data_IF_829777544778
#
_entry.id   IF_829777544778
#
_cell.length_a   1.000
_cell.length_b   1.000
_cell.length_c   1.000
_cell.angle_alpha   90.00
_cell.angle_beta   90.00
_cell.angle_gamma   90.00
#
_symmetry.space_group_name_H-M   'P 1'
#
loop_
_entity.id
_entity.type
_entity.pdbx_description
1 polymer ?
#
# COMPACT_ATOMS: atom_id res chain seq x y z
N UNK A 1 -3.11 48.66 -19.99
CA UNK A 1 -1.83 48.03 -19.13
C UNK A 1 -1.27 46.83 -20.34
N UNK A 2 0.21 46.29 -20.08
CA UNK A 2 0.72 45.72 -21.39
C UNK A 2 0.54 44.38 -20.74
N UNK A 3 0.36 43.44 -21.70
CA UNK A 3 0.44 41.97 -21.50
C UNK A 3 1.26 41.73 -20.40
N UNK A 4 2.21 42.04 -20.09
CA UNK A 4 3.11 41.63 -19.04
C UNK A 4 2.83 41.96 -17.87
N UNK A 5 1.95 43.04 -17.22
CA UNK A 5 1.34 43.03 -16.34
C UNK A 5 0.27 42.08 -15.83
N UNK A 6 -0.74 41.80 -16.88
CA UNK A 6 -1.50 40.66 -17.01
C UNK A 6 -1.05 39.28 -16.15
N UNK A 7 0.14 39.01 -17.07
CA UNK A 7 1.08 38.03 -16.78
C UNK A 7 1.85 37.86 -15.36
N UNK A 8 1.71 38.83 -14.86
CA UNK A 8 2.65 39.10 -13.38
C UNK A 8 1.04 39.16 -12.24
N UNK A 9 0.71 39.67 -12.76
CA UNK A 9 -0.64 39.43 -11.77
C UNK A 9 -1.14 38.28 -11.42
N UNK A 10 -1.51 37.25 -12.38
CA UNK A 10 -1.88 36.37 -12.57
C UNK A 10 -0.56 35.32 -11.94
N UNK A 11 0.55 34.77 -12.14
CA UNK A 11 1.70 34.63 -11.54
C UNK A 11 1.65 34.95 -9.67
N UNK A 12 1.36 36.29 -9.71
CA UNK A 12 1.13 36.38 -7.97
C UNK A 12 -0.19 35.79 -7.47
N UNK A 13 -1.35 35.74 -8.11
CA UNK A 13 -2.51 34.93 -7.77
C UNK A 13 -2.24 33.66 -7.55
N UNK A 14 -1.73 33.18 -8.41
CA UNK A 14 -1.30 31.83 -8.41
C UNK A 14 -0.32 31.13 -7.27
N UNK A 15 0.68 32.18 -7.48
CA UNK A 15 1.87 31.78 -6.34
C UNK A 15 0.86 32.41 -4.85
N UNK A 16 -0.19 33.03 -4.28
CA UNK A 16 -0.82 33.64 -3.95
C UNK A 16 -1.66 32.04 -3.41
N UNK A 17 -2.01 31.78 -4.37
CA UNK A 17 -2.98 30.60 -4.03
C UNK A 17 -2.73 29.13 -3.54
N UNK A 18 -1.17 29.04 -4.06
CA UNK A 18 -0.20 27.88 -3.77
C UNK A 18 0.25 28.15 -2.13
N UNK A 19 0.87 29.03 -1.73
CA UNK A 19 0.91 29.66 -0.48
C UNK A 19 -0.29 29.28 0.21
N UNK A 20 -1.24 29.58 -0.12
CA UNK A 20 -2.79 29.05 0.70
C UNK A 20 -3.17 27.93 0.75
N UNK A 21 -3.18 27.03 -0.18
CA UNK A 21 -3.03 25.54 0.12
C UNK A 21 -1.90 24.81 0.67
N UNK A 22 -0.81 25.60 0.96
CA UNK A 22 0.20 24.64 1.67
C UNK A 22 0.23 25.06 2.94
N UNK A 23 -0.29 25.99 3.02
CA UNK A 23 -0.44 27.17 4.36
C UNK A 23 -2.08 26.18 5.40
N UNK A 24 -2.71 25.67 4.66
CA UNK A 24 -3.99 24.86 4.75
C UNK A 24 -3.82 23.47 4.91
N UNK A 25 -2.92 23.10 3.86
CA UNK A 25 -2.06 21.49 4.45
C UNK A 25 -1.15 21.52 5.37
N UNK A 26 -0.63 22.14 5.89
CA UNK A 26 0.16 22.45 7.01
C UNK A 26 -0.66 22.53 8.42
N UNK A 27 -1.46 23.15 8.20
CA UNK A 27 -2.60 23.23 9.17
C UNK A 27 -3.38 22.16 9.62
N UNK A 28 -3.37 21.36 8.22
CA UNK A 28 -4.37 19.96 8.55
C UNK A 28 -3.39 18.78 8.99
N UNK A 29 -2.32 18.93 8.98
CA UNK A 29 -1.01 18.27 9.11
C UNK A 29 -0.87 17.75 10.74
N UNK A 30 -1.20 16.45 11.35
CA UNK A 30 -1.45 15.97 12.45
C UNK A 30 0.36 16.36 13.16
N UNK A 31 0.47 15.88 14.44
CA UNK A 31 1.68 15.41 14.77
C UNK A 31 2.14 13.88 14.78
N UNK A 32 3.19 13.90 13.98
CA UNK A 32 3.20 12.10 13.40
C UNK A 32 4.46 11.56 14.84
N UNK A 33 3.58 10.38 14.34
CA UNK A 33 4.61 9.52 15.61
C UNK A 33 6.19 9.57 15.45
N UNK A 34 6.97 10.27 16.18
CA UNK A 34 8.36 10.21 16.69
C UNK A 34 8.83 9.46 17.38
N UNK A 35 8.31 8.73 18.43
CA UNK A 35 8.88 7.82 19.13
C UNK A 35 7.74 6.77 19.48
N UNK A 36 8.26 5.15 20.26
CA UNK A 36 7.20 4.18 20.97
C UNK A 36 7.93 4.32 22.11
N UNK A 37 7.66 4.79 23.15
CA UNK A 37 8.07 4.80 24.56
C UNK A 37 7.01 3.17 25.55
N UNK A 38 8.20 2.12 26.14
CA UNK A 38 7.26 1.45 26.78
C UNK A 38 8.31 2.28 28.77
N UNK A 39 7.43 3.09 29.22
CA UNK A 39 7.99 3.34 30.43
C UNK A 39 7.86 2.65 31.49
N UNK A 40 8.67 2.18 32.37
CA UNK A 40 8.94 1.24 33.33
C UNK A 40 9.23 -0.37 32.94
N UNK A 41 9.38 -0.30 31.55
CA UNK A 41 10.02 -1.66 30.77
C UNK A 41 11.66 -1.84 30.56
N UNK A 42 12.72 -2.13 31.22
CA UNK A 42 13.90 -2.08 31.21
C UNK A 42 14.56 -2.90 29.63
N UNK A 43 13.46 -3.75 28.37
CA UNK A 43 13.88 -3.81 27.07
C UNK A 43 13.55 -3.07 26.81
N UNK A 44 12.66 -2.52 26.42
CA UNK A 44 12.12 -1.31 25.60
C UNK A 44 10.41 -1.81 24.99
N UNK A 45 9.95 -1.02 23.92
CA UNK A 45 9.07 -1.62 23.35
C UNK A 45 8.60 -3.24 23.26
N UNK A 46 7.45 -4.05 23.49
CA UNK A 46 7.16 -5.42 22.81
C UNK A 46 8.14 -5.60 22.17
N UNK A 47 8.81 -7.01 21.69
CA UNK A 47 9.28 -7.83 20.68
C UNK A 47 8.00 -8.22 19.64
N UNK A 48 8.57 -8.35 18.55
CA UNK A 48 7.53 -8.98 17.87
C UNK A 48 7.54 -10.37 18.14
N UNK A 49 8.07 -10.92 19.31
CA UNK A 49 8.07 -12.46 19.89
C UNK A 49 6.94 -12.30 20.68
N UNK A 50 6.95 -10.76 21.50
CA UNK A 50 6.16 -10.69 23.15
C UNK A 50 4.63 -10.40 22.59
N UNK A 51 3.49 -11.13 23.53
CA UNK A 51 2.14 -11.35 23.03
C UNK A 51 1.48 -9.86 23.18
N UNK A 52 2.06 -9.14 23.66
CA UNK A 52 1.87 -7.33 24.48
C UNK A 52 2.30 -6.84 22.91
N UNK A 53 3.21 -7.14 22.04
CA UNK A 53 3.23 -6.45 20.64
C UNK A 53 1.91 -6.99 19.82
N UNK A 54 1.43 -8.36 19.25
CA UNK A 54 0.43 -8.09 18.59
C UNK A 54 -0.91 -7.45 19.26
N UNK A 55 -0.92 -7.54 20.66
CA UNK A 55 -1.96 -6.53 21.32
C UNK A 55 -2.00 -5.53 21.62
N UNK A 56 -0.98 -4.83 21.44
CA UNK A 56 -0.35 -2.89 20.96
C UNK A 56 -0.69 -2.83 19.86
N UNK A 57 -0.92 -3.82 18.54
CA UNK A 57 -1.12 -3.72 17.24
C UNK A 57 -2.53 -3.40 17.28
N UNK A 58 -3.60 -4.49 18.00
CA UNK A 58 -4.86 -4.40 18.10
C UNK A 58 -5.14 -3.06 18.47
N UNK A 59 -4.73 -2.53 19.76
CA UNK A 59 -5.27 -1.35 20.47
C UNK A 59 -4.77 0.06 20.11
N UNK A 60 -3.86 -0.33 18.89
CA UNK A 60 -3.57 1.08 18.22
C UNK A 60 -3.79 1.49 16.83
N UNK A 61 -4.10 0.04 16.37
CA UNK A 61 -4.46 0.12 14.94
C UNK A 61 -6.18 -0.28 14.86
N UNK A 62 -6.96 -0.86 15.67
CA UNK A 62 -8.13 -1.90 15.54
C UNK A 62 -8.01 -2.75 14.42
N UNK A 63 -6.80 -3.45 14.48
CA UNK A 63 -6.40 -4.58 13.36
C UNK A 63 -6.62 -5.99 14.50
N UNK A 64 -7.64 -6.78 14.04
CA UNK A 64 -7.56 -7.92 14.83
C UNK A 64 -6.79 -8.75 13.77
N UNK A 65 -6.10 -9.75 15.03
CA UNK A 65 -5.19 -10.56 14.75
C UNK A 65 -5.69 -12.05 14.71
N UNK A 66 -6.51 -12.50 14.00
CA UNK A 66 -7.15 -14.26 14.23
C UNK A 66 -6.17 -15.39 13.73
N UNK A 67 -6.35 -16.39 14.49
CA UNK A 67 -6.06 -18.05 14.06
C UNK A 67 -7.06 -18.16 12.95
N UNK A 68 -6.47 -19.35 12.20
CA UNK A 68 -6.85 -20.09 11.90
C UNK A 68 -6.95 -20.03 10.38
N UNK A 69 -6.31 -18.72 9.53
CA UNK A 69 -5.85 -18.46 8.24
C UNK A 69 -5.06 -19.40 7.60
N UNK A 70 -5.39 -19.33 6.16
CA UNK A 70 -4.55 -20.02 5.24
C UNK A 70 -3.96 -18.62 4.64
N UNK A 71 -2.83 -18.35 4.29
CA UNK A 71 -2.05 -17.77 3.80
C UNK A 71 -0.65 -17.54 2.58
N UNK A 72 -1.04 -17.28 1.61
CA UNK A 72 -0.24 -17.38 0.08
C UNK A 72 0.23 -16.51 -0.37
N UNK A 73 1.51 -16.22 0.02
CA UNK A 73 2.01 -15.60 -1.16
C UNK A 73 2.20 -15.19 -2.56
N UNK A 74 1.73 -14.49 -3.23
CA UNK A 74 1.57 -14.20 -4.54
C UNK A 74 2.86 -13.05 -5.08
N UNK A 75 3.87 -13.88 -5.59
CA UNK A 75 4.61 -12.47 -6.40
C UNK A 75 4.66 -12.83 -7.81
N UNK A 76 4.57 -11.11 -8.20
CA UNK A 76 4.46 -11.22 -9.54
C UNK A 76 2.84 -10.98 -10.63
N UNK A 77 2.56 -11.31 -11.98
CA UNK A 77 1.60 -10.98 -12.63
C UNK A 77 1.60 -12.35 -12.58
N UNK A 78 2.82 -13.55 -12.84
CA UNK A 78 2.66 -15.00 -12.87
C UNK A 78 2.03 -15.58 -11.74
N UNK A 79 1.97 -15.17 -10.57
CA UNK A 79 1.92 -15.49 -9.45
C UNK A 79 0.88 -15.74 -8.88
N UNK A 80 -0.01 -14.20 -9.83
CA UNK A 80 -1.35 -13.40 -9.19
C UNK A 80 -2.37 -13.80 -9.79
N UNK A 81 -2.31 -13.23 -11.03
CA UNK A 81 -3.35 -13.75 -12.23
C UNK A 81 -3.89 -15.20 -12.46
N UNK A 82 -3.29 -15.74 -12.27
CA UNK A 82 -3.75 -16.95 -12.72
C UNK A 82 -4.39 -17.88 -11.78
N UNK A 83 -4.29 -17.17 -10.59
CA UNK A 83 -4.53 -17.91 -9.51
C UNK A 83 -6.08 -16.98 -9.22
N UNK A 84 -5.83 -15.92 -9.08
CA UNK A 84 -6.93 -14.76 -9.02
C UNK A 84 -8.41 -14.88 -10.62
N UNK A 85 -7.78 -15.11 -11.34
CA UNK A 85 -8.77 -15.51 -12.44
C UNK A 85 -9.45 -17.18 -12.22
N UNK A 86 -8.63 -17.98 -11.45
CA UNK A 86 -9.54 -19.09 -11.04
C UNK A 86 -10.47 -18.99 -9.92
N UNK A 87 -10.02 -18.53 -9.09
CA UNK A 87 -11.03 -18.10 -8.18
C UNK A 87 -12.17 -16.83 -8.22
N UNK A 88 -12.11 -15.87 -9.25
CA UNK A 88 -13.28 -15.48 -9.69
C UNK A 88 -14.21 -16.33 -10.72
N UNK A 89 -13.82 -17.44 -11.16
CA UNK A 89 -14.30 -18.00 -12.33
C UNK A 89 -15.02 -19.22 -11.60
N UNK A 90 -14.55 -19.45 -10.26
CA UNK A 90 -15.33 -20.23 -9.06
C UNK A 90 -16.48 -19.90 -8.26
N UNK A 91 -16.66 -18.46 -8.70
CA UNK A 91 -17.85 -17.85 -7.94
C UNK A 91 -18.66 -18.47 -7.45
N UNK A 92 -19.81 -18.49 -7.11
CA UNK A 92 -20.91 -18.90 -6.63
C UNK A 92 -21.96 -18.10 -6.76
N UNK A 93 -21.62 -17.20 -5.01
CA UNK A 93 -22.75 -16.18 -4.40
C UNK A 93 -22.10 -14.78 -5.04
N UNK A 94 -21.07 -14.31 -4.57
CA UNK A 94 -20.44 -12.96 -5.24
C UNK A 94 -19.33 -12.61 -5.28
N UNK A 95 -18.71 -11.89 -6.50
CA UNK A 95 -17.51 -11.39 -6.37
C UNK A 95 -17.59 -9.54 -6.23
N UNK A 96 -16.56 -9.47 -5.09
CA UNK A 96 -16.37 -7.80 -4.64
C UNK A 96 -15.13 -7.44 -4.95
N UNK A 97 -14.91 -6.22 -6.18
CA UNK A 97 -14.09 -6.01 -6.43
C UNK A 97 -13.59 -4.18 -6.18
N UNK A 98 -12.17 -4.06 -5.60
CA UNK A 98 -12.16 -2.59 -5.66
C UNK A 98 -10.60 -2.39 -6.13
N UNK A 99 -10.44 -1.83 -6.70
CA UNK A 99 -9.20 -1.18 -7.48
C UNK A 99 -9.03 0.83 -7.59
N UNK A 100 -7.58 0.65 -6.95
CA UNK A 100 -7.22 1.93 -7.05
C UNK A 100 -6.83 2.50 -8.89
N UNK A 101 -5.97 1.55 -9.19
CA UNK A 101 -5.30 1.91 -10.51
C UNK A 101 -6.01 0.77 -11.73
N UNK A 102 -6.17 1.23 -12.41
CA UNK A 102 -6.86 0.57 -13.76
C UNK A 102 -6.50 1.20 -15.34
N UNK A 103 -6.00 1.02 -16.08
CA UNK A 103 -5.66 0.99 -17.34
C UNK A 103 -6.39 0.33 -18.49
N UNK A 104 -6.53 0.31 -20.01
CA UNK A 104 -7.03 -0.27 -20.84
C UNK A 104 -5.80 -1.06 -20.99
N UNK A 105 -5.94 -2.66 -21.68
CA UNK A 105 -5.10 -3.79 -21.31
C UNK A 105 -5.50 -4.98 -21.27
N UNK A 106 -4.75 -6.08 -21.44
CA UNK A 106 -5.07 -7.47 -21.11
C UNK A 106 -5.11 -8.15 -20.40
N UNK A 107 -4.85 -7.28 -18.97
CA UNK A 107 -5.43 -7.48 -17.19
C UNK A 107 -6.83 -6.96 -17.23
N UNK A 108 -7.02 -5.93 -17.70
CA UNK A 108 -8.49 -4.89 -17.57
C UNK A 108 -9.79 -5.65 -18.49
N UNK A 109 -9.28 -6.20 -19.42
CA UNK A 109 -10.24 -7.18 -20.38
C UNK A 109 -10.61 -7.99 -19.67
N UNK A 110 -9.57 -9.02 -19.39
CA UNK A 110 -9.63 -10.54 -18.75
C UNK A 110 -10.25 -10.06 -17.65
N UNK A 111 -10.35 -9.42 -16.61
CA UNK A 111 -11.29 -9.04 -15.93
C UNK A 111 -12.63 -8.53 -16.19
N UNK A 112 -12.72 -7.89 -17.18
CA UNK A 112 -14.29 -7.86 -17.36
C UNK A 112 -14.62 -9.04 -17.90
N UNK A 113 -13.95 -10.11 -18.80
CA UNK A 113 -14.57 -11.26 -19.01
C UNK A 113 -14.99 -12.11 -18.14
N UNK A 114 -13.98 -12.14 -17.09
CA UNK A 114 -14.65 -13.00 -15.60
C UNK A 114 -16.09 -12.44 -15.19
N UNK A 115 -15.55 -10.87 -14.64
CA UNK A 115 -16.79 -10.63 -13.86
C UNK A 115 -17.78 -10.56 -14.62
N UNK A 116 -18.15 -10.32 -15.93
CA UNK A 116 -19.10 -10.84 -17.16
C UNK A 116 -19.65 -11.89 -16.90
N UNK A 117 -18.87 -13.07 -17.04
CA UNK A 117 -19.34 -14.41 -17.09
C UNK A 117 -20.06 -14.89 -15.97
N UNK A 118 -19.55 -14.40 -14.81
CA UNK A 118 -20.08 -15.05 -13.08
C UNK A 118 -21.24 -13.60 -13.60
N UNK A 119 -21.91 -12.46 -13.69
CA UNK A 119 -22.82 -12.03 -13.83
C UNK A 119 -23.74 -12.50 -14.84
N UNK A 120 -23.20 -12.94 -15.88
CA UNK A 120 -24.35 -13.98 -16.42
C UNK A 120 -24.96 -15.41 -15.81
N UNK A 121 -24.06 -15.55 -14.80
CA UNK A 121 -24.23 -16.83 -14.11
C UNK A 121 -25.07 -16.67 -12.91
N UNK A 122 -25.70 -15.33 -12.65
CA UNK A 122 -26.34 -14.82 -11.16
C UNK A 122 -25.89 -14.81 -10.00
N UNK A 123 -24.53 -14.87 -10.18
CA UNK A 123 -22.79 -14.27 -9.02
C UNK A 123 -23.31 -13.00 -8.63
N UNK A 124 -23.75 -12.73 -7.94
CA UNK A 124 -23.69 -10.66 -7.79
C UNK A 124 -21.97 -9.81 -7.65
N UNK A 125 -22.09 -9.61 -9.09
CA UNK A 125 -20.73 -8.76 -9.16
C UNK A 125 -20.67 -7.20 -8.39
N UNK A 126 -19.81 -6.66 -7.41
CA UNK A 126 -19.89 -5.33 -7.22
C UNK A 126 -18.51 -5.13 -7.62
N UNK A 127 -18.21 -4.15 -8.00
CA UNK A 127 -16.92 -3.49 -8.68
C UNK A 127 -16.61 -1.95 -8.28
N UNK A 128 -15.79 -1.78 -7.71
CA UNK A 128 -15.91 -0.51 -6.82
C UNK A 128 -14.35 0.18 -7.54
N UNK A 129 -14.10 1.51 -8.21
CA UNK A 129 -13.45 2.01 -9.51
C UNK A 129 -13.02 3.62 -8.34
N UNK A 130 -11.51 3.32 -8.24
CA UNK A 130 -11.21 4.54 -7.68
C UNK A 130 -11.48 5.67 -8.88
N UNK A 131 -12.60 7.06 -8.68
CA UNK A 131 -12.43 8.00 -10.04
C UNK A 131 -11.11 8.73 -11.00
N UNK A 132 -9.53 8.86 -10.05
CA UNK A 132 -8.79 9.47 -10.61
C UNK A 132 -7.89 8.26 -11.49
N UNK A 133 -7.37 6.96 -10.27
CA UNK A 133 -6.58 5.88 -10.49
C UNK A 133 -7.50 5.21 -12.21
N UNK A 134 -8.53 4.91 -12.08
CA UNK A 134 -9.31 4.40 -13.27
C UNK A 134 -9.99 4.84 -14.09
N UNK A 135 -9.37 6.28 -14.01
CA UNK A 135 -9.76 7.77 -15.26
C UNK A 135 -9.84 6.94 -16.56
N UNK A 136 -8.64 6.33 -17.15
CA UNK A 136 -8.62 6.01 -18.55
C UNK A 136 -8.93 5.08 -19.00
N UNK A 137 -9.85 4.01 -18.19
CA UNK A 137 -10.69 2.81 -18.91
C UNK A 137 -12.04 3.48 -19.74
N UNK A 138 -11.95 2.88 -20.81
CA UNK A 138 -12.80 3.10 -22.37
C UNK A 138 -14.64 3.41 -21.36
N UNK A 139 -15.58 3.74 -21.86
CA UNK A 139 -16.97 3.88 -21.98
C UNK A 139 -17.10 2.87 -22.30
N UNK A 140 -16.93 2.12 -23.45
CA UNK A 140 -17.47 0.84 -23.87
C UNK A 140 -17.10 -0.75 -22.79
N UNK A 141 -16.02 -0.79 -22.24
CA UNK A 141 -15.66 -1.48 -21.32
C UNK A 141 -16.34 -1.52 -20.08
N UNK A 142 -16.71 -0.18 -19.45
CA UNK A 142 -17.48 -0.21 -18.89
C UNK A 142 -19.34 -0.58 -18.92
N UNK A 143 -19.80 -0.43 -19.88
CA UNK A 143 -20.65 -0.27 -20.59
C UNK A 143 -20.83 -1.86 -20.58
N UNK A 144 -20.36 -2.44 -21.27
CA UNK A 144 -19.94 -4.14 -21.48
C UNK A 144 -20.31 -4.99 -20.24
N UNK A 145 -19.44 -4.41 -19.00
CA UNK A 145 -20.13 -4.89 -17.93
C UNK A 145 -21.03 -4.44 -17.04
N UNK A 146 -21.66 -3.47 -17.29
CA UNK A 146 -22.86 -2.96 -16.85
C UNK A 146 -24.09 -3.80 -17.83
N UNK A 147 -24.39 -3.81 -18.66
CA UNK A 147 -25.22 -4.34 -19.69
C UNK A 147 -24.97 -6.18 -19.25
N UNK A 148 -23.65 -6.82 -18.70
CA UNK A 148 -23.86 -8.05 -18.40
C UNK A 148 -24.83 -8.14 -16.48
N UNK A 149 -25.01 -7.36 -16.24
CA UNK A 149 -25.44 -7.17 -14.62
C UNK A 149 -24.59 -6.82 -13.71
N UNK A 150 -23.06 -6.35 -13.77
CA UNK A 150 -22.19 -6.07 -13.04
C UNK A 150 -22.55 -4.21 -12.69
N UNK A 151 -22.57 -4.39 -10.96
CA UNK A 151 -22.38 -3.06 -10.77
C UNK A 151 -21.39 -2.27 -10.34
N UNK A 152 -21.05 -0.99 -11.13
CA UNK A 152 -19.83 -0.37 -11.42
C UNK A 152 -20.26 0.90 -10.41
N UNK A 153 -19.66 1.11 -9.68
CA UNK A 153 -19.12 2.53 -8.69
C UNK A 153 -18.26 3.34 -8.38
N UNK A 154 -18.07 4.28 -8.85
CA UNK A 154 -16.90 5.46 -8.28
C UNK A 154 -16.84 5.88 -6.87
N UNK A 155 -15.74 5.61 -6.44
CA UNK A 155 -15.35 6.37 -5.42
C UNK A 155 -14.63 7.31 -5.50
N UNK A 156 -14.99 8.70 -4.66
CA UNK A 156 -14.41 10.10 -4.61
C UNK A 156 -14.46 10.56 -5.49
N UNK A 157 -15.51 10.82 -7.15
CA UNK A 157 -15.53 11.49 -8.63
C UNK A 157 -14.86 13.03 -7.76
N UNK A 158 -14.50 13.26 -8.62
CA UNK A 158 -14.04 14.76 -8.71
C UNK A 158 -15.40 15.59 -8.81
N UNK A 159 -15.83 17.01 -7.86
CA UNK A 159 -17.04 17.00 -7.92
C UNK A 159 -16.53 18.45 -7.18
N UNK A 160 -16.77 20.03 -7.96
CA UNK A 160 -16.48 20.98 -7.29
C UNK A 160 -17.03 20.86 -5.54
N UNK A 161 -17.54 20.54 -5.34
CA UNK A 161 -18.64 20.40 -3.82
C UNK A 161 -17.61 19.19 -2.90
N UNK A 162 -16.74 18.69 -3.01
CA UNK A 162 -15.83 17.34 -2.21
C UNK A 162 -14.39 17.41 -2.92
N UNK A 163 -13.90 18.79 -3.39
CA UNK A 163 -12.28 19.02 -3.54
C UNK A 163 -11.53 19.36 -2.90
N UNK A 164 -12.04 19.39 -1.13
CA UNK A 164 -11.33 18.86 -0.16
C UNK A 164 -10.83 16.89 0.34
N UNK A 165 -11.84 16.23 -0.74
CA UNK A 165 -11.39 15.16 -0.70
C UNK A 165 -10.61 14.41 -2.05
N UNK A 166 -10.27 15.21 -2.98
CA UNK A 166 -9.73 15.11 -4.09
C UNK A 166 -8.09 14.81 -3.82
N UNK A 167 -7.11 15.31 -2.95
CA UNK A 167 -6.17 14.69 -2.59
C UNK A 167 -6.16 13.43 -1.43
N UNK A 168 -7.86 12.95 -0.90
CA UNK A 168 -7.41 11.67 -0.25
C UNK A 168 -7.97 10.33 -1.64
N UNK A 169 -7.08 9.67 -1.56
CA UNK A 169 -7.28 8.27 -2.32
C UNK A 169 -7.92 7.53 -1.87
N UNK A 170 -8.43 6.12 -2.36
CA UNK A 170 -8.85 5.29 -2.14
C UNK A 170 -7.46 3.99 -2.75
N UNK A 171 -6.47 3.49 -2.11
CA UNK A 171 -5.26 2.79 -2.53
C UNK A 171 -5.20 1.41 -1.99
N UNK A 172 -6.71 1.29 -1.31
CA UNK A 172 -7.00 -0.34 -1.56
C UNK A 172 -7.28 -0.77 -2.69
N UNK A 173 -6.87 -2.07 -2.35
CA UNK A 173 -6.95 -3.48 -3.31
C UNK A 173 -7.61 -4.39 -2.95
N UNK A 174 -8.79 -5.07 -3.25
CA UNK A 174 -10.01 -5.92 -2.76
C UNK A 174 -10.45 -6.66 -3.91
N UNK A 175 -10.15 -7.71 -3.94
CA UNK A 175 -11.03 -8.91 -4.38
C UNK A 175 -11.36 -9.79 -3.06
N UNK A 176 -12.72 -9.99 -3.42
CA UNK A 176 -13.27 -11.01 -2.58
C UNK A 176 -13.97 -11.86 -3.04
N UNK A 177 -14.23 -13.04 -3.13
CA UNK A 177 -15.20 -14.45 -3.49
C UNK A 177 -15.21 -15.32 -2.83
N UNK A 178 -16.84 -14.79 -2.63
CA UNK A 178 -17.71 -15.78 -2.64
C UNK A 178 -17.91 -15.29 -0.48
N UNK A 179 -17.04 -14.15 -0.39
CA UNK A 179 -16.79 -13.52 1.14
C UNK A 179 -16.07 -14.80 1.94
N UNK A 180 -15.01 -15.71 1.32
CA UNK A 180 -14.04 -16.86 1.50
C UNK A 180 -12.91 -16.64 1.27
N UNK A 181 -12.91 -16.16 0.22
CA UNK A 181 -11.26 -15.95 -0.32
C UNK A 181 -10.86 -14.41 -0.66
N UNK A 182 -9.93 -14.50 -0.36
CA UNK A 182 -9.48 -12.96 -0.27
C UNK A 182 -7.98 -12.33 -1.26
N UNK A 183 -8.40 -11.36 -2.05
CA UNK A 183 -6.62 -10.99 -2.16
C UNK A 183 -6.88 -9.77 -1.99
N UNK A 184 -5.82 -9.34 -1.62
CA UNK A 184 -5.35 -7.87 -1.40
C UNK A 184 -3.14 -7.54 -1.82
N UNK A 185 -2.82 -6.40 -1.71
CA UNK A 185 -1.36 -6.39 -2.38
C UNK A 185 -1.12 -5.10 -3.25
N UNK A 186 -0.34 -5.10 -3.83
CA UNK A 186 0.06 -3.68 -4.96
C UNK A 186 -0.33 -3.86 -5.79
N UNK A 187 -1.26 -5.05 -6.44
CA UNK A 187 -1.87 -4.87 -7.84
C UNK A 187 -2.88 -4.46 -8.74
N UNK A 188 -3.16 -3.84 -10.17
CA UNK A 188 -4.04 -3.31 -10.10
C UNK A 188 -4.83 -4.01 -11.71
N UNK A 189 -5.27 -3.22 -12.62
CA UNK A 189 -5.57 -3.54 -13.53
C UNK A 189 -4.89 -2.99 -14.78
N UNK A 190 -3.96 -3.44 -14.91
CA UNK A 190 -3.05 -2.99 -16.00
C UNK A 190 -1.72 -3.95 -16.27
N UNK A 191 -1.17 -3.72 -18.02
CA UNK A 191 -0.29 -4.82 -18.08
C UNK A 191 1.08 -4.68 -17.53
N UNK A 192 1.59 -3.59 -16.75
CA UNK A 192 2.45 -3.69 -16.30
C UNK A 192 2.78 -4.69 -14.92
N UNK A 193 1.60 -4.94 -14.57
CA UNK A 193 1.81 -6.48 -13.55
C UNK A 193 2.27 -7.15 -13.67
N UNK A 194 1.75 -7.72 -15.46
CA UNK A 194 2.14 -8.97 -15.86
C UNK A 194 3.26 -9.38 -15.66
N UNK A 195 3.66 -11.02 -15.93
CA UNK A 195 4.94 -11.44 -15.79
C UNK A 195 5.48 -11.39 -14.43
N UNK A 196 6.92 -11.62 -14.80
CA UNK A 196 7.86 -12.37 -13.24
C UNK A 196 8.30 -10.88 -12.46
N UNK A 197 8.54 -9.72 -12.90
CA UNK A 197 9.02 -8.88 -12.55
C UNK A 197 10.32 -8.49 -12.90
N UNK A 198 10.77 -9.22 -13.94
CA UNK A 198 12.52 -9.44 -13.96
C UNK A 198 12.53 -8.41 -15.16
N UNK A 199 11.51 -7.58 -16.17
CA UNK A 199 11.45 -7.07 -17.11
C UNK A 199 11.39 -5.68 -17.31
N UNK A 200 11.78 -4.91 -17.96
CA UNK A 200 11.85 -3.11 -17.62
C UNK A 200 10.44 -2.72 -17.87
N UNK A 201 9.38 -3.42 -18.72
CA UNK A 201 8.23 -3.36 -18.48
C UNK A 201 7.11 -3.89 -17.82
N UNK A 202 7.83 -4.55 -17.12
CA UNK A 202 7.13 -5.46 -15.78
C UNK A 202 7.02 -4.54 -14.65
N UNK A 203 6.69 -4.78 -13.27
CA UNK A 203 6.55 -3.96 -12.08
C UNK A 203 6.80 -5.46 -11.01
N UNK A 204 7.64 -5.43 -10.86
CA UNK A 204 7.91 -6.17 -9.47
C UNK A 204 7.07 -6.14 -8.20
N UNK A 205 6.58 -7.37 -8.18
CA UNK A 205 5.38 -7.05 -6.81
C UNK A 205 4.99 -8.15 -5.73
N UNK A 206 4.42 -7.80 -5.03
CA UNK A 206 4.22 -8.60 -4.11
C UNK A 206 2.66 -8.69 -3.25
N UNK A 207 1.92 -9.83 -3.91
CA UNK A 207 0.34 -9.64 -3.42
C UNK A 207 0.44 -11.25 -2.21
N UNK A 208 -1.10 -11.06 -1.90
CA UNK A 208 -1.43 -11.90 -0.93
C UNK A 208 -2.83 -12.75 -1.53
N UNK A 209 -3.22 -13.92 -1.68
CA UNK A 209 -4.18 -14.39 -1.38
C UNK A 209 -4.40 -15.36 0.30
N UNK A 210 -5.77 -15.26 0.43
CA UNK A 210 -6.05 -15.74 2.04
C UNK A 210 -7.77 -16.04 1.76
N UNK A 211 -7.50 -17.22 2.86
CA UNK A 211 -8.62 -17.75 3.12
C UNK A 211 -8.82 -17.50 4.75
N UNK A 212 -10.24 -17.67 5.52
CA UNK A 212 -10.26 -18.02 7.00
C UNK A 212 -10.63 -16.39 7.62
N UNK A 213 -10.55 -16.52 8.89
CA UNK A 213 -11.49 -15.35 9.23
C UNK A 213 -10.91 -13.56 8.84
N UNK A 214 -9.66 -14.03 8.89
CA UNK A 214 -8.99 -12.54 8.23
C UNK A 214 -10.16 -11.74 6.62
N UNK A 215 -10.47 -12.53 6.16
CA UNK A 215 -11.49 -12.39 4.92
C UNK A 215 -12.84 -11.71 5.10
N UNK A 216 -13.27 -11.50 5.86
CA UNK A 216 -14.38 -10.94 6.71
C UNK A 216 -14.01 -9.85 6.55
N UNK A 217 -12.71 -9.04 7.57
CA UNK A 217 -12.32 -8.30 7.75
C UNK A 217 -11.72 -7.41 5.88
N UNK A 218 -11.34 -8.07 5.49
CA UNK A 218 -11.41 -7.68 3.88
C UNK A 218 -12.41 -6.93 3.40
N UNK A 219 -13.42 -7.75 3.15
CA UNK A 219 -15.08 -7.64 2.57
C UNK A 219 -15.23 -6.28 3.66
N UNK A 220 -15.31 -5.99 4.98
CA UNK A 220 -15.95 -5.21 5.57
C UNK A 220 -14.84 -3.82 4.74
N UNK A 221 -13.49 -3.64 5.08
CA UNK A 221 -13.03 -2.61 4.11
C UNK A 221 -13.82 -2.45 2.83
N UNK A 222 -14.05 -3.53 2.06
CA UNK A 222 -14.72 -3.05 0.63
C UNK A 222 -16.17 -2.39 0.53
N UNK A 223 -16.94 -2.91 1.88
CA UNK A 223 -18.30 -2.64 2.73
C UNK A 223 -18.08 -1.23 2.48
N UNK A 224 -17.33 -1.06 3.54
CA UNK A 224 -16.72 0.99 3.77
C UNK A 224 -16.54 1.53 2.88
N UNK A 225 -16.08 1.30 1.80
CA UNK A 225 -16.08 2.07 0.62
C UNK A 225 -16.91 1.77 -0.74
N UNK A 226 -17.63 1.06 -0.21
CA UNK A 226 -19.32 0.84 -1.18
C UNK A 226 -19.83 1.67 -0.27
N UNK A 227 -19.89 1.67 0.73
CA UNK A 227 -21.35 2.50 1.64
C UNK A 227 -20.97 4.52 0.83
N UNK A 228 -19.27 4.63 1.30
CA UNK A 228 -18.80 5.81 0.81
C UNK A 228 -19.48 6.26 -0.56
N UNK A 229 -19.35 5.39 -1.54
CA UNK A 229 -19.65 5.74 -2.86
C UNK A 229 -21.17 5.66 -3.33
N UNK A 230 -22.15 5.43 -2.42
CA UNK A 230 -23.41 5.16 -2.77
C UNK A 230 -24.46 5.11 -1.12
N UNK A 231 -23.68 4.78 -0.12
CA UNK A 231 -24.69 5.15 0.98
C UNK A 231 -25.32 4.18 1.56
N UNK A 232 -24.89 3.01 0.96
CA UNK A 232 -25.58 1.52 0.96
C UNK A 232 -24.57 0.66 1.96
N UNK A 233 -24.93 0.05 2.74
CA UNK A 233 -24.04 -1.28 3.78
C UNK A 233 -24.36 -2.24 3.57
N UNK A 234 -23.60 -3.08 2.99
CA UNK A 234 -23.42 -4.44 2.84
C UNK A 234 -23.15 -4.81 4.11
N UNK A 235 -24.32 -6.37 4.07
CA UNK A 235 -24.04 -6.63 5.66
C UNK A 235 -24.77 -8.45 5.14
N UNK A 236 -25.10 -9.11 6.32
CA UNK A 236 -25.88 -10.50 6.47
C UNK A 236 -24.96 -11.25 5.09
N UNK A 237 -25.67 -12.17 5.42
CA UNK A 237 -24.90 -13.70 4.98
C UNK A 237 -24.54 -13.76 3.27
N UNK A 238 -25.17 -12.98 2.31
CA UNK A 238 -24.34 -12.70 1.34
C UNK A 238 -23.35 -12.62 1.14
N UNK A 239 -22.45 -11.10 2.10
CA UNK A 239 -21.32 -10.60 1.63
C UNK A 239 -20.71 -11.46 2.84
N UNK A 240 -20.95 -11.97 4.33
CA UNK A 240 -20.40 -12.04 5.20
C UNK A 240 -20.91 -13.77 5.46
N UNK A 241 -20.51 -14.89 4.84
CA UNK A 241 -21.07 -16.16 4.90
C UNK A 241 -20.77 -16.63 6.53
N UNK A 242 -21.85 -17.45 7.40
CA UNK A 242 -20.68 -18.28 8.37
C UNK A 242 -19.36 -18.88 8.22
N UNK A 243 -19.55 -19.37 7.16
CA UNK A 243 -18.11 -19.96 6.54
C UNK A 243 -17.31 -18.93 6.26
N UNK A 244 -17.20 -17.77 6.27
CA UNK A 244 -15.75 -16.55 6.51
C UNK A 244 -15.28 -16.70 7.66
N UNK A 245 -16.12 -17.26 8.89
CA UNK A 245 -15.11 -16.61 10.25
C UNK A 245 -14.70 -18.48 10.46
N UNK A 246 -14.71 -19.53 10.12
CA UNK A 246 -14.10 -21.07 10.03
C UNK A 246 -12.92 -20.74 9.51
N UNK A 247 -11.89 -21.53 10.88
CA UNK A 247 -10.31 -21.56 10.76
C UNK A 247 -10.51 -22.88 9.09
N UNK A 248 -9.48 -22.15 8.33
CA UNK A 248 -9.30 -23.38 7.18
C UNK A 248 -7.34 -23.49 7.03
N UNK A 249 -7.06 -22.77 8.55
CA UNK A 249 -5.34 -23.16 8.41
C UNK A 249 -4.92 -22.29 9.44
N UNK A 250 -3.40 -22.42 10.25
CA UNK A 250 -3.22 -21.73 11.33
C UNK A 250 -2.78 -20.74 11.70
N UNK A 251 -2.54 -19.83 10.17
CA UNK A 251 -1.56 -18.44 10.57
C UNK A 251 -2.34 -17.74 11.46
N UNK A 252 -1.73 -17.11 12.13
CA UNK A 252 -2.00 -15.48 12.64
C UNK A 252 -1.83 -14.63 11.75
N UNK A 253 -3.53 -13.99 11.17
CA UNK A 253 -3.42 -13.04 10.11
C UNK A 253 -4.48 -11.97 10.27
N UNK A 254 -4.39 -10.77 10.03
CA UNK A 254 -5.30 -9.75 10.36
C UNK A 254 -5.21 -8.73 8.95
N UNK A 255 -6.41 -7.92 9.21
CA UNK A 255 -6.38 -6.94 7.74
C UNK A 255 -6.18 -5.49 9.01
N UNK A 256 -4.86 -4.65 8.59
CA UNK A 256 -4.55 -3.55 9.15
C UNK A 256 -5.63 -2.55 7.71
N UNK A 257 -6.65 -1.88 7.59
CA UNK A 257 -7.35 -1.17 6.95
C UNK A 257 -7.15 0.18 8.01
N UNK A 258 -6.08 1.23 6.95
CA UNK A 258 -6.03 2.63 7.80
C UNK A 258 -7.05 3.51 6.41
N UNK A 259 -7.72 4.26 7.31
CA UNK A 259 -8.64 5.62 6.99
C UNK A 259 -7.91 7.20 7.15
N UNK A 260 -7.72 7.87 6.92
CA UNK A 260 -6.92 9.11 7.62
C UNK A 260 -7.71 9.38 8.19
N UNK A 261 -7.38 9.88 9.34
CA UNK A 261 -7.93 10.42 10.69
C UNK A 261 -7.00 11.38 11.16
N UNK A 262 -7.85 12.27 12.31
CA UNK A 262 -6.89 13.58 12.76
C UNK A 262 -6.57 13.12 14.02
N UNK A 263 -4.87 13.54 14.35
CA UNK A 263 -3.78 12.73 15.02
C UNK A 263 -2.91 11.59 14.28
N UNK A 264 -2.56 10.91 14.61
CA UNK A 264 -1.40 9.96 14.08
C UNK A 264 -2.33 8.91 13.20
N UNK A 265 -2.45 8.17 12.16
CA UNK A 265 -2.91 7.43 11.67
C UNK A 265 -2.88 6.32 11.94
N UNK A 266 -3.48 5.21 11.41
CA UNK A 266 -3.29 3.51 11.81
C UNK A 266 -2.38 3.12 11.28
N UNK A 267 -2.06 3.57 10.21
CA UNK A 267 -0.80 2.80 9.10
C UNK A 267 0.38 3.85 10.13
N UNK A 268 0.71 5.01 10.28
CA UNK A 268 1.80 5.46 11.40
C UNK A 268 2.03 4.61 12.42
N UNK A 269 1.17 4.30 13.04
CA UNK A 269 1.51 3.51 14.66
C UNK A 269 1.76 2.05 14.14
N UNK A 270 1.05 1.50 13.30
CA UNK A 270 1.48 0.33 13.05
C UNK A 270 2.69 0.29 12.08
N UNK A 271 3.32 1.67 12.10
CA UNK A 271 4.62 1.31 11.11
C UNK A 271 6.16 1.58 12.45
N UNK A 272 5.13 2.16 13.15
CA UNK A 272 5.92 3.03 14.85
C UNK A 272 6.31 1.65 15.42
N UNK A 273 5.23 0.65 15.62
CA UNK A 273 5.07 -0.41 16.28
C UNK A 273 5.88 -1.62 15.65
N UNK A 274 5.86 -1.44 14.82
CA UNK A 274 6.41 -2.94 13.61
C UNK A 274 8.48 -2.44 13.90
N UNK A 275 8.75 -1.39 13.93
CA UNK A 275 10.31 -0.62 13.45
C UNK A 275 10.74 -0.90 15.35
N UNK A 276 9.61 -0.54 16.05
CA UNK A 276 9.74 -0.44 17.54
C UNK A 276 10.20 -1.97 18.06
N UNK A 277 9.26 -2.36 17.64
CA UNK A 277 9.42 -4.52 17.66
C UNK A 277 10.47 -5.36 17.18
N UNK A 278 11.26 -4.40 16.39
CA UNK A 278 12.24 -5.49 15.94
C UNK A 278 13.59 -5.53 17.03
N UNK A 279 14.31 -6.81 16.87
CA UNK A 279 15.03 -7.26 17.93
C UNK A 279 16.12 -7.56 16.93
N UNK A 280 16.27 -8.41 16.01
CA UNK A 280 17.40 -9.08 15.25
C UNK A 280 17.43 -8.32 13.86
N UNK A 281 16.20 -8.38 12.85
CA UNK A 281 16.13 -8.56 11.42
C UNK A 281 14.93 -7.18 11.21
N UNK A 282 15.24 -6.01 10.42
CA UNK A 282 13.98 -5.17 9.77
C UNK A 282 14.10 -5.26 8.49
N UNK A 283 13.58 -5.82 7.68
CA UNK A 283 13.55 -6.12 6.15
C UNK A 283 12.06 -5.07 5.50
N UNK A 284 12.12 -4.40 4.88
CA UNK A 284 11.12 -3.32 4.51
C UNK A 284 11.65 -3.26 2.33
N UNK A 285 10.76 -3.21 1.70
CA UNK A 285 10.06 -3.41 0.37
C UNK A 285 9.64 -2.38 -0.10
N UNK A 286 9.69 -1.52 -0.63
CA UNK A 286 8.30 -0.23 -0.72
C UNK A 286 9.31 0.48 -1.77
N UNK A 287 8.22 0.91 -3.10
CA UNK A 287 8.00 1.04 -3.99
C UNK A 287 8.40 3.26 -3.98
N UNK A 288 7.78 3.56 -3.02
CA UNK A 288 8.27 5.23 -3.27
C UNK A 288 8.62 5.35 -1.26
N UNK A 289 9.54 5.39 -0.97
CA UNK A 289 10.76 4.90 0.35
C UNK A 289 10.87 6.79 0.47
N UNK A 290 10.29 7.18 1.08
CA UNK A 290 10.64 8.54 1.60
C UNK A 290 9.78 8.66 2.98
N UNK A 291 10.92 8.19 3.89
CA UNK A 291 9.94 7.99 5.43
C UNK A 291 9.72 9.14 6.07
N UNK A 292 9.83 10.38 6.11
CA UNK A 292 10.27 11.23 6.83
C UNK A 292 10.96 11.77 7.64
N UNK A 293 11.20 12.26 8.61
CA UNK A 293 11.78 13.00 9.57
C UNK A 293 11.75 11.65 10.62
N UNK A 294 10.54 11.47 11.19
CA UNK A 294 10.10 10.84 12.23
C UNK A 294 10.15 9.32 12.00
N UNK A 295 10.02 8.74 10.84
CA UNK A 295 10.18 6.89 10.46
C UNK A 295 11.92 6.84 10.56
N UNK A 296 12.45 8.06 9.33
CA UNK A 296 14.35 7.93 9.61
C UNK A 296 14.83 8.00 10.98
N UNK A 297 14.17 8.70 11.48
CA UNK A 297 14.40 8.80 13.45
C UNK A 297 14.24 7.09 14.08
N UNK A 298 12.97 6.84 13.80
CA UNK A 298 12.79 4.95 14.48
C UNK A 298 13.72 3.83 13.76
N UNK A 299 14.05 4.28 12.37
CA UNK A 299 15.01 2.99 11.61
C UNK A 299 16.58 3.39 11.97
N UNK A 300 17.13 4.84 12.80
CA UNK A 300 18.04 4.65 12.53
C UNK A 300 18.13 4.56 14.09
N UNK A 301 17.27 4.63 15.43
CA UNK A 301 16.69 3.90 16.72
C UNK A 301 17.00 2.52 17.00
N UNK A 302 16.45 1.78 15.44
CA UNK A 302 16.50 -0.10 15.47
C UNK A 302 17.85 -0.29 15.07
N UNK A 303 18.31 0.38 14.15
CA UNK A 303 19.94 0.30 13.61
C UNK A 303 20.92 0.21 14.25
N UNK A 304 21.06 1.19 15.85
CA UNK A 304 21.69 1.69 16.73
C UNK A 304 21.25 0.69 17.88
N UNK A 305 20.30 -0.14 17.95
CA UNK A 305 19.70 -1.25 19.24
C UNK A 305 20.48 -2.45 18.36
N UNK A 306 20.82 -2.43 17.45
CA UNK A 306 21.75 -3.90 16.33
C UNK A 306 20.91 -4.59 15.57
N UNK A 307 19.90 -4.25 15.16
CA UNK A 307 18.86 -4.99 14.94
C UNK A 307 19.69 -4.48 12.98
N UNK A 308 19.25 -5.76 12.05
CA UNK A 308 20.05 -5.20 11.05
C UNK A 308 18.57 -4.78 10.11
N UNK A 309 18.93 -3.86 9.89
CA UNK A 309 17.86 -2.72 8.81
C UNK A 309 18.38 -2.76 7.54
N UNK A 310 17.28 -3.62 6.47
CA UNK A 310 17.59 -3.26 5.05
C UNK A 310 16.11 -2.68 4.14
N UNK A 311 16.40 -1.98 3.67
CA UNK A 311 15.48 -1.33 2.17
C UNK A 311 15.57 -1.68 0.98
N UNK A 312 14.91 -2.15 0.56
CA UNK A 312 15.20 -2.15 -1.01
C UNK A 312 13.95 -1.33 -1.45
N UNK A 313 14.24 -0.37 -2.48
CA UNK A 313 13.31 0.31 -3.09
C UNK A 313 13.63 0.66 -4.47
N UNK A 314 12.93 1.48 -5.26
CA UNK A 314 13.15 1.46 -6.76
C UNK A 314 14.43 2.02 -7.02
N UNK A 315 15.14 1.82 -8.70
CA UNK A 315 16.30 2.52 -8.94
C UNK A 315 15.57 3.28 -9.78
N UNK A 316 16.35 4.22 -10.78
CA UNK A 316 15.85 4.97 -11.88
C UNK A 316 14.41 4.89 -12.89
N UNK A 317 14.37 3.28 -12.34
CA UNK A 317 13.55 3.04 -13.30
C UNK A 317 12.00 2.93 -12.54
N UNK A 318 12.09 3.78 -11.93
CA UNK A 318 10.52 4.44 -11.59
C UNK A 318 9.55 5.40 -12.32
N UNK A 319 8.20 4.57 -11.61
CA UNK A 319 7.36 5.76 -13.14
C UNK A 319 7.26 7.65 -11.75
N UNK A 320 7.17 7.75 -10.95
CA UNK A 320 7.33 8.59 -10.64
C UNK A 320 8.69 9.35 -10.16
N UNK A 321 9.62 9.45 -10.65
CA UNK A 321 11.08 9.92 -10.45
C UNK A 321 10.86 11.16 -9.32
N UNK A 322 9.90 12.24 -9.22
CA UNK A 322 10.16 13.08 -8.17
C UNK A 322 10.29 12.36 -6.56
N UNK A 323 9.17 11.16 -6.16
CA UNK A 323 9.54 10.35 -5.17
C UNK A 323 10.82 9.53 -5.21
N UNK A 324 11.43 9.68 -6.08
CA UNK A 324 12.39 8.71 -5.94
C UNK A 324 13.90 9.57 -5.85
N UNK A 325 14.05 11.02 -6.35
CA UNK A 325 14.89 12.10 -5.81
C UNK A 325 13.90 12.85 -3.86
N UNK A 326 13.20 12.53 -3.66
CA UNK A 326 12.72 13.07 -2.29
C UNK A 326 13.05 11.92 -1.57
N UNK A 327 12.93 10.56 -2.05
CA UNK A 327 13.23 9.22 -0.86
C UNK A 327 15.23 9.72 -0.62
N UNK A 328 15.70 10.46 -1.95
CA UNK A 328 17.66 9.56 -1.68
C UNK A 328 17.87 11.07 -1.02
N UNK A 329 17.02 12.07 -0.24
CA UNK A 329 17.65 12.94 0.51
C UNK A 329 17.61 12.64 1.80
N UNK A 330 17.04 10.77 2.02
CA UNK A 330 17.33 10.24 3.44
C UNK A 330 18.37 9.32 3.64
N UNK A 331 18.85 9.21 2.41
CA UNK A 331 19.98 8.15 2.21
C UNK A 331 20.93 8.30 3.02
N UNK A 332 21.93 9.50 2.69
CA UNK A 332 23.08 10.11 3.34
C UNK A 332 23.29 9.56 4.90
N UNK A 333 22.27 9.96 5.83
CA UNK A 333 22.17 9.86 7.41
C UNK A 333 21.30 8.26 7.71
N UNK A 334 20.51 7.76 6.88
CA UNK A 334 20.45 6.07 6.96
C UNK A 334 21.68 5.56 7.31
N UNK A 335 22.54 5.95 5.65
CA UNK A 335 23.39 4.90 5.50
C UNK A 335 24.29 5.08 6.56
N UNK A 336 24.56 6.24 7.45
CA UNK A 336 25.41 6.97 8.52
C UNK A 336 25.34 6.17 9.69
N UNK A 337 23.70 5.96 10.00
CA UNK A 337 23.31 5.40 10.96
C UNK A 337 23.23 3.63 10.75
N UNK A 338 24.00 3.04 9.98
CA UNK A 338 24.38 1.82 9.61
C UNK A 338 22.77 0.74 8.65
N UNK A 339 21.86 1.81 8.01
CA UNK A 339 21.03 1.43 7.33
C UNK A 339 21.19 0.66 6.18
N UNK A 340 21.27 0.09 5.57
CA UNK A 340 21.36 -0.75 4.61
C UNK A 340 20.36 -0.53 3.09
N UNK A 341 20.76 0.15 2.49
CA UNK A 341 19.68 0.56 1.16
C UNK A 341 20.39 -0.33 -0.36
N UNK A 342 19.01 -0.83 -0.83
CA UNK A 342 19.55 -1.37 -2.23
C UNK A 342 18.09 -1.15 -3.29
N UNK A 343 18.73 -0.39 -4.18
CA UNK A 343 17.42 0.10 -5.73
C UNK A 343 17.94 -1.24 -6.23
N UNK A 344 16.12 -1.85 -6.38
CA UNK A 344 16.05 -2.87 -7.35
C UNK A 344 16.92 -2.47 -8.85
N UNK A 345 17.39 -2.92 -9.35
CA UNK A 345 17.98 -2.88 -11.02
C UNK A 345 16.49 -3.82 -12.44
N UNK A 346 16.01 -4.71 -11.85
CA UNK A 346 15.31 -5.15 -13.32
C UNK A 346 14.12 -4.40 -13.49
N UNK A 347 13.68 -4.05 -12.84
CA UNK A 347 12.09 -3.36 -12.96
C UNK A 347 11.77 -2.34 -12.30
N UNK A 348 10.37 -1.85 -12.39
CA UNK A 348 10.27 -1.32 -11.42
C UNK A 348 9.69 -2.21 -10.02
N UNK A 349 10.52 -1.54 -8.89
CA UNK A 349 10.38 -2.01 -7.90
C UNK A 349 8.67 -1.48 -7.44
N UNK A 350 7.71 -2.06 -7.57
CA UNK A 350 5.98 -1.67 -6.71
C UNK A 350 5.70 -2.49 -5.52
N UNK A 351 6.37 -3.63 -4.89
CA UNK A 351 6.12 -4.40 -3.79
C UNK A 351 6.02 -3.69 -2.20
N UNK A 352 4.96 -3.19 -1.63
CA UNK A 352 4.73 -2.75 -0.62
C UNK A 352 5.08 -3.80 0.79
N UNK A 353 6.48 -4.52 1.37
CA UNK A 353 6.30 -4.90 2.10
C UNK A 353 7.07 -5.25 3.53
N UNK A 354 6.73 -5.46 4.37
CA UNK A 354 7.79 -5.70 5.64
C UNK A 354 7.86 -6.85 6.24
N UNK A 355 8.92 -7.45 6.95
CA UNK A 355 8.92 -8.71 7.46
C UNK A 355 9.88 -8.17 8.76
N UNK A 356 10.01 -8.28 10.05
CA UNK A 356 10.71 -8.21 11.38
C UNK A 356 10.77 -9.53 12.07
N UNK A 357 12.28 -9.51 12.45
CA UNK A 357 12.35 -11.01 13.01
C UNK A 357 12.07 -12.75 12.45
N UNK A 358 11.78 -12.66 10.98
CA UNK A 358 11.15 -13.34 10.73
C UNK A 358 10.05 -14.11 11.14
N UNK A 359 9.51 -13.24 11.79
CA UNK A 359 7.76 -13.44 12.06
C UNK A 359 6.45 -12.47 12.00
N UNK A 360 7.10 -11.08 11.43
CA UNK A 360 6.07 -10.38 11.85
C UNK A 360 6.15 -10.18 10.25
N UNK A 361 4.88 -9.99 10.01
CA UNK A 361 5.15 -9.20 8.41
C UNK A 361 3.92 -8.76 7.54
N UNK A 362 3.97 -8.10 6.90
CA UNK A 362 2.93 -7.49 6.40
C UNK A 362 3.23 -7.27 4.48
N UNK A 363 2.29 -7.20 4.05
CA UNK A 363 1.52 -7.17 2.12
C UNK A 363 0.77 -6.72 2.07
N UNK A 364 0.85 -5.36 1.28
CA UNK A 364 -0.31 -5.17 0.64
C UNK A 364 -0.11 -3.20 -0.23
N UNK A 365 -1.34 -2.65 0.22
CA UNK A 365 -1.14 -1.36 -0.91
C UNK A 365 0.04 0.08 0.07
N UNK A 366 0.07 0.22 0.62
CA UNK A 366 0.87 1.11 1.96
C UNK A 366 2.03 1.03 1.23
N UNK A 367 2.61 2.77 0.90
CA UNK A 367 4.09 3.16 0.34
C UNK A 367 4.66 3.80 1.42
N UNK A 368 5.66 3.83 1.83
CA UNK A 368 6.14 4.51 2.75
C UNK A 368 6.78 5.95 3.07
N UNK A 369 5.65 6.68 2.21
CA UNK A 369 5.38 8.25 1.92
C UNK A 369 4.45 8.34 2.89
N UNK A 370 4.42 9.64 3.05
CA UNK A 370 3.35 11.12 3.75
C UNK A 370 1.87 10.20 3.25
N UNK A 371 1.61 10.43 1.72
CA UNK A 371 0.87 10.21 0.86
C UNK A 371 -0.61 9.21 1.63
N UNK A 372 0.26 7.86 1.63
CA UNK A 372 -0.25 6.59 2.15
C UNK A 372 -0.51 6.57 3.55
N UNK A 373 0.69 7.18 4.10
CA UNK A 373 0.70 7.30 6.00
C UNK A 373 -0.83 8.07 6.24
N UNK A 374 -0.68 9.34 5.74
CA UNK A 374 -1.53 10.57 6.23
C UNK A 374 -3.09 10.77 5.40
N UNK A 375 -3.02 10.18 4.02
CA UNK A 375 -3.94 11.02 3.33
C UNK A 375 -4.60 9.72 2.77
N UNK A 376 -4.00 8.31 2.29
CA UNK A 376 -5.00 7.43 1.52
C UNK A 376 -5.62 6.10 2.45
N UNK A 377 -6.37 5.84 2.39
CA UNK A 377 -7.12 4.46 2.60
C UNK A 377 -6.32 3.88 1.94
N UNK A 378 -5.56 2.92 3.12
CA UNK A 378 -4.61 1.83 2.56
C UNK A 378 -5.30 0.38 3.23
N UNK A 379 -5.14 -1.05 2.36
CA UNK A 379 -5.07 -2.07 2.96
C UNK A 379 -4.03 -2.82 3.24
N UNK A 380 -3.42 -3.78 4.15
CA UNK A 380 -1.91 -4.34 4.18
C UNK A 380 -2.70 -5.67 4.53
N UNK A 381 -2.41 -6.52 4.10
CA UNK A 381 -2.43 -8.12 5.21
C UNK A 381 -1.25 -8.31 6.54
N UNK A 382 -1.58 -8.47 7.59
CA UNK A 382 -0.62 -8.62 8.21
C UNK A 382 -0.43 -9.84 9.03
N UNK A 383 0.54 -10.81 8.88
CA UNK A 383 0.94 -12.23 9.72
C UNK A 383 1.85 -12.21 11.10
N UNK A 384 1.26 -13.07 11.72
CA UNK A 384 2.28 -13.03 13.00
C UNK A 384 2.68 -14.74 13.03
N UNK A 385 3.38 -15.21 12.07
CA UNK A 385 3.65 -16.17 11.98
C UNK A 385 4.95 -16.72 11.33
N UNK A 386 5.65 -17.20 11.78
CA UNK A 386 7.16 -18.05 11.45
C UNK A 386 7.64 -18.55 10.49
N UNK A 387 6.82 -19.09 9.71
CA UNK A 387 7.00 -19.74 8.16
C UNK A 387 6.72 -18.55 7.10
N UNK A 388 5.58 -17.73 7.30
CA UNK A 388 5.31 -16.91 6.70
C UNK A 388 6.34 -15.29 6.67
N UNK A 389 6.57 -15.35 7.71
CA UNK A 389 8.00 -14.58 7.73
C UNK A 389 9.24 -15.15 7.29
N UNK A 390 9.52 -16.84 7.67
CA UNK A 390 10.76 -16.78 6.89
C UNK A 390 10.35 -17.12 5.07
N UNK A 391 9.42 -16.96 4.77
CA UNK A 391 9.18 -16.75 2.77
C UNK A 391 9.13 -15.88 2.50
N UNK A 392 8.76 -14.62 3.21
CA UNK A 392 9.18 -13.19 3.27
C UNK A 392 10.70 -12.99 3.07
N UNK A 393 11.18 -13.44 4.49
CA UNK A 393 12.89 -12.85 4.26
C UNK A 393 13.46 -13.94 3.17
N UNK A 394 13.36 -15.05 2.34
CA UNK A 394 14.07 -15.57 1.75
C UNK A 394 13.27 -14.81 0.13
N UNK A 395 12.11 -14.20 0.14
CA UNK A 395 11.48 -13.37 -0.98
C UNK A 395 12.33 -11.87 -1.14
N UNK A 396 12.97 -11.14 0.35
CA UNK A 396 13.40 -10.19 0.23
C UNK A 396 14.81 -10.31 -0.15
N UNK A 397 15.59 -11.74 0.56
CA UNK A 397 17.20 -11.89 -0.33
C UNK A 397 17.54 -12.22 -1.66
N UNK A 398 16.14 -13.06 -1.84
CA UNK A 398 16.02 -12.88 -3.39
C UNK A 398 16.22 -11.80 -4.88
N UNK A 399 15.03 -10.78 -3.66
CA UNK A 399 15.25 -9.46 -4.61
C UNK A 399 16.52 -8.59 -4.79
N UNK A 400 16.99 -8.82 -3.54
CA UNK A 400 18.61 -7.94 -3.09
C UNK A 400 19.55 -8.67 -3.84
N UNK A 401 19.70 -10.17 -4.70
CA UNK A 401 20.29 -10.26 -5.40
C UNK A 401 20.46 -9.71 -6.97
N UNK A 402 19.34 -9.04 -7.05
CA UNK A 402 18.68 -8.28 -8.19
C UNK A 402 19.04 -6.94 -8.51
N UNK A 403 19.74 -6.40 -6.70
CA UNK A 403 19.67 -4.96 -6.70
C UNK A 403 20.71 -4.68 -6.52
N UNK A 404 21.09 -3.21 -6.43
CA UNK A 404 22.39 -2.38 -6.96
C UNK A 404 22.45 -1.39 -5.07
N UNK A 405 23.48 -2.41 -4.10
CA UNK A 405 23.55 -1.81 -2.66
C UNK A 405 24.22 -0.34 -3.26
N UNK A 406 23.48 0.70 -2.27
CA UNK A 406 24.31 2.03 -2.30
C UNK A 406 24.91 2.34 -1.25
N UNK A 407 26.05 2.64 -1.37
CA UNK A 407 27.37 2.49 -0.51
C UNK A 407 27.76 4.28 -0.34
N UNK A 408 27.89 4.37 1.35
CA UNK A 408 27.60 5.79 1.53
C UNK A 408 29.15 6.50 0.84
N UNK A 409 29.75 6.24 0.87
CA UNK A 409 30.97 7.15 -0.05
C UNK A 409 31.05 7.15 -1.75
N UNK A 410 30.33 6.49 -2.49
CA UNK A 410 29.89 6.95 -3.91
C UNK A 410 28.66 7.76 -3.96
N UNK A 411 27.62 7.43 -2.70
CA UNK A 411 26.68 7.92 -2.80
C UNK A 411 26.79 9.87 -2.54
N UNK A 412 28.08 9.80 -1.49
CA UNK A 412 28.62 11.30 -1.39
C UNK A 412 29.03 12.02 -2.44
N UNK A 413 29.72 11.11 -3.54
CA UNK A 413 30.39 11.52 -4.48
C UNK A 413 29.83 11.81 -5.58
N UNK A 414 27.83 11.67 -5.81
CA UNK A 414 27.22 12.07 -7.24
C UNK A 414 27.35 12.99 -7.49
N UNK A 415 26.58 13.41 -8.73
CA UNK A 415 26.75 14.81 -9.30
C UNK A 415 26.17 15.54 -8.84
N UNK A 416 26.38 17.40 -8.40
CA UNK A 416 25.66 18.29 -8.37
C UNK A 416 24.19 18.34 -8.78
N UNK A 417 24.04 17.94 -9.87
CA UNK A 417 22.77 18.16 -10.30
C UNK A 417 22.04 16.94 -9.46
N UNK A 418 22.16 15.95 -9.35
CA UNK A 418 21.15 15.05 -9.06
C UNK A 418 20.77 15.76 -7.15
N UNK A 419 21.81 16.30 -6.62
CA UNK A 419 21.90 16.99 -5.44
C UNK A 419 20.76 18.13 -5.36
N UNK A 420 20.77 18.55 -6.72
CA UNK A 420 19.57 19.88 -6.72
C UNK A 420 18.46 19.35 -6.84
N UNK A 421 17.99 18.07 -7.61
CA UNK A 421 16.74 17.56 -8.33
C UNK A 421 16.24 17.10 -6.70
N UNK A 422 17.59 16.39 -6.23
CA UNK A 422 16.86 15.94 -4.65
C UNK A 422 16.32 16.98 -3.66
N UNK A 423 17.08 17.97 -3.37
CA UNK A 423 16.98 19.45 -2.58
C UNK A 423 15.22 19.60 -3.20
N UNK A 424 15.54 19.92 -4.70
CA UNK A 424 13.62 19.91 -5.32
C UNK A 424 12.92 19.57 -4.69
N UNK A 425 12.75 18.23 -5.14
CA UNK A 425 12.04 17.09 -4.57
C UNK A 425 11.43 16.71 -3.24
N UNK A 426 12.42 17.29 -2.54
CA UNK A 426 11.94 17.08 -1.05
C UNK A 426 11.39 18.74 -0.37
N UNK A 427 10.85 19.41 -1.48
CA UNK A 427 10.29 20.26 -1.02
C UNK A 427 9.22 20.11 -1.15
N UNK A 428 8.30 19.21 -2.21
CA UNK A 428 6.98 18.13 -2.66
C UNK A 428 6.77 17.49 -1.58
N UNK A 429 7.81 16.88 -0.57
CA UNK A 429 7.50 15.41 0.14
C UNK A 429 6.01 15.61 0.51
N UNK A 430 5.39 16.48 1.34
CA UNK A 430 4.38 16.37 1.88
C UNK A 430 3.64 16.15 1.24
N UNK A 431 3.04 16.69 -0.18
CA UNK A 431 2.11 16.25 -1.06
C UNK A 431 2.60 14.98 -1.97
N UNK A 432 3.89 13.93 -1.69
CA UNK A 432 4.32 12.75 -2.44
C UNK A 432 3.72 11.50 -1.74
#
# INVERSE_FOLDING_TARGET
MSLIKYIAIAALILFGLVLALIGILSVTHDTPVTSVIAEGDKDGPPSVEDPLFARSIELFTGTHIDPGNNVQILLNGDGTYPKLWKDIASAERTVTVQMYYSQPGAVADTMAKYLIDRAQHKVRVLLLLDAFGSQPLKREWRDSLKHAGVEIKWLRPLRWYTLQKAAQRSHVRVVVVDGRIGYTGGFGLADYWLGDGHHQDQWRETNVRFEGPTVAALQAAFAAGWAEATGELLTGDMFFPKSSFADVGDVQAGLMHSIPSTGSTPAERFLALSIAGARKTLYITNSYFVPGENFMQLLLAAAKRGVDVRVITVSEKTDVKTTWYAGRTYYEKLLEGGVKIYEYQPAMMHAKSLVVDGMWSYMGSMNFDNRSLSFNNESLLVALDRRVGAQMDSIFMDDIKSSKEIKLDEFRKRALSGKILEWGAQKLRRIL
#
